data_IF_681203424777
#
_entry.id   IF_681203424777
#
_cell.length_a   1.000
_cell.length_b   1.000
_cell.length_c   1.000
_cell.angle_alpha   90.00
_cell.angle_beta   90.00
_cell.angle_gamma   90.00
#
_symmetry.space_group_name_H-M   'P 1'
#
loop_
_entity.id
_entity.type
_entity.pdbx_description
1 polymer ?
2 non-polymer ?
3 water ?
#
# COMPACT_ATOMS: atom_id res chain seq x y z
N UNK A 154 33.22 15.71 26.04
CA UNK A 154 33.12 14.32 26.49
C UNK A 154 33.18 14.22 28.03
N UNK A 155 34.26 13.63 28.55
CA UNK A 155 34.55 13.48 29.99
C UNK A 155 33.62 12.47 30.68
N UNK A 156 33.14 12.81 31.89
CA UNK A 156 32.13 12.01 32.59
C UNK A 156 30.77 12.10 31.90
N UNK A 157 30.30 13.28 31.49
CA UNK A 157 29.01 13.34 30.79
C UNK A 157 28.99 12.48 29.54
N UNK A 158 27.89 11.75 29.36
CA UNK A 158 27.61 10.91 28.19
C UNK A 158 28.56 9.73 28.07
N UNK A 159 29.35 9.44 29.10
CA UNK A 159 30.11 8.20 29.11
C UNK A 159 29.21 7.06 29.59
N UNK A 160 29.06 5.99 28.82
CA UNK A 160 28.06 4.98 29.16
C UNK A 160 28.43 4.24 30.43
N UNK A 161 27.46 4.09 31.33
CA UNK A 161 27.68 3.21 32.47
C UNK A 161 27.42 1.76 32.12
N UNK A 162 26.72 1.49 31.02
CA UNK A 162 26.60 0.12 30.56
C UNK A 162 27.90 -0.32 29.89
N UNK A 163 28.01 -1.63 29.66
CA UNK A 163 29.06 -2.17 28.81
C UNK A 163 29.11 -1.42 27.49
N UNK A 164 30.31 -0.96 27.11
CA UNK A 164 30.47 -0.31 25.81
C UNK A 164 29.94 -1.19 24.69
N UNK A 165 30.16 -2.50 24.80
CA UNK A 165 29.74 -3.43 23.76
C UNK A 165 28.22 -3.41 23.56
N UNK A 166 27.47 -3.16 24.63
CA UNK A 166 26.02 -3.08 24.61
C UNK A 166 25.49 -1.74 24.12
N UNK A 167 26.37 -0.81 23.77
CA UNK A 167 25.97 0.55 23.45
C UNK A 167 26.46 0.99 22.08
N UNK A 168 27.52 0.40 21.54
CA UNK A 168 28.05 0.78 20.24
C UNK A 168 27.19 0.14 19.17
N UNK A 169 26.61 0.97 18.31
CA UNK A 169 25.74 0.47 17.25
C UNK A 169 26.59 -0.20 16.17
N UNK A 170 26.08 -1.31 15.63
CA UNK A 170 26.80 -2.15 14.68
C UNK A 170 26.03 -2.24 13.37
N UNK A 171 26.72 -2.38 12.24
CA UNK A 171 26.00 -2.53 10.97
C UNK A 171 25.07 -3.73 11.01
N UNK A 172 23.98 -3.64 10.24
CA UNK A 172 23.10 -4.77 10.03
C UNK A 172 21.97 -4.94 11.01
N UNK A 173 21.60 -3.91 11.76
CA UNK A 173 20.45 -4.05 12.63
C UNK A 173 19.18 -4.24 11.79
N UNK A 174 18.16 -4.89 12.35
CA UNK A 174 16.88 -5.01 11.63
C UNK A 174 16.22 -3.65 11.43
N UNK A 175 15.87 -3.34 10.18
CA UNK A 175 15.31 -2.03 9.86
C UNK A 175 13.78 -2.10 9.87
N UNK A 176 13.16 -0.95 10.07
CA UNK A 176 11.70 -0.88 10.04
C UNK A 176 11.19 -1.08 8.61
N UNK A 177 9.95 -1.54 8.52
CA UNK A 177 9.30 -1.71 7.23
C UNK A 177 7.83 -2.02 7.45
N UNK A 178 7.08 -1.98 6.36
CA UNK A 178 5.65 -2.28 6.46
C UNK A 178 5.40 -3.78 6.62
N UNK A 179 6.13 -4.60 5.86
CA UNK A 179 6.03 -6.06 5.87
C UNK A 179 4.57 -6.54 5.90
N UNK A 180 3.85 -6.27 4.81
CA UNK A 180 2.44 -6.64 4.76
C UNK A 180 2.21 -8.09 4.34
N UNK A 181 3.21 -8.74 3.76
CA UNK A 181 3.07 -10.12 3.29
C UNK A 181 3.49 -11.11 4.37
N UNK A 182 2.91 -12.30 4.31
CA UNK A 182 3.35 -13.42 5.13
C UNK A 182 4.65 -13.99 4.58
N UNK A 183 5.43 -14.71 5.41
CA UNK A 183 6.60 -15.41 4.87
C UNK A 183 6.24 -16.42 3.79
N UNK A 184 4.99 -16.88 3.76
CA UNK A 184 4.54 -17.82 2.74
C UNK A 184 4.41 -17.15 1.37
N UNK A 185 3.89 -15.92 1.34
CA UNK A 185 3.49 -15.29 0.09
C UNK A 185 4.66 -15.16 -0.88
N UNK A 186 4.45 -15.61 -2.11
CA UNK A 186 5.43 -15.45 -3.18
C UNK A 186 5.13 -14.27 -4.09
N UNK A 187 3.90 -13.76 -4.07
CA UNK A 187 3.47 -12.66 -4.92
C UNK A 187 2.78 -11.61 -4.06
N UNK A 188 2.94 -10.35 -4.42
CA UNK A 188 2.15 -9.28 -3.82
C UNK A 188 1.52 -8.45 -4.91
N UNK A 189 0.29 -7.99 -4.66
CA UNK A 189 -0.48 -7.25 -5.65
C UNK A 189 -0.99 -5.92 -5.08
N UNK A 190 -1.03 -4.90 -5.94
CA UNK A 190 -1.58 -3.59 -5.61
C UNK A 190 -2.79 -3.33 -6.50
N UNK A 191 -3.91 -2.96 -5.89
CA UNK A 191 -5.10 -2.59 -6.64
C UNK A 191 -5.14 -1.07 -6.77
N UNK A 192 -5.22 -0.58 -8.00
CA UNK A 192 -5.30 0.86 -8.23
C UNK A 192 -6.57 1.18 -9.03
N UNK A 193 -6.99 2.44 -8.97
CA UNK A 193 -8.29 2.82 -9.49
C UNK A 193 -8.34 4.32 -9.70
N UNK A 194 -9.30 4.75 -10.53
CA UNK A 194 -9.63 6.17 -10.78
C UNK A 194 -8.34 6.95 -11.02
N UNK A 195 -8.11 8.08 -10.35
CA UNK A 195 -6.95 8.90 -10.70
C UNK A 195 -5.66 8.36 -10.10
N UNK A 196 -5.75 7.40 -9.18
CA UNK A 196 -4.54 6.78 -8.65
C UNK A 196 -3.78 6.00 -9.72
N UNK A 197 -4.45 5.58 -10.80
CA UNK A 197 -3.76 4.84 -11.85
C UNK A 197 -2.71 5.68 -12.56
N UNK A 198 -2.83 7.01 -12.52
CA UNK A 198 -1.85 7.86 -13.19
C UNK A 198 -0.45 7.53 -12.71
N UNK A 199 -0.27 7.40 -11.40
CA UNK A 199 1.02 6.97 -10.89
C UNK A 199 1.17 5.46 -10.93
N UNK A 200 0.17 4.72 -10.44
CA UNK A 200 0.39 3.31 -10.13
C UNK A 200 0.56 2.48 -11.39
N UNK A 201 -0.14 2.84 -12.45
CA UNK A 201 -0.15 2.06 -13.68
C UNK A 201 0.65 2.71 -14.80
N UNK A 202 0.58 4.04 -14.90
CA UNK A 202 1.12 4.77 -16.03
C UNK A 202 2.51 5.36 -15.79
N UNK A 203 2.99 5.40 -14.55
CA UNK A 203 4.36 5.82 -14.31
C UNK A 203 5.27 4.64 -14.59
N UNK A 204 6.07 4.75 -15.65
CA UNK A 204 6.79 3.60 -16.18
C UNK A 204 7.76 3.01 -15.16
N UNK A 205 8.46 3.87 -14.41
CA UNK A 205 9.45 3.36 -13.47
C UNK A 205 8.79 2.73 -12.25
N UNK A 206 7.61 3.18 -11.86
CA UNK A 206 6.95 2.50 -10.75
C UNK A 206 6.31 1.19 -11.21
N UNK A 207 5.58 1.21 -12.31
CA UNK A 207 4.83 0.03 -12.75
C UNK A 207 5.71 -1.04 -13.40
N UNK A 208 6.99 -0.77 -13.62
CA UNK A 208 7.84 -1.73 -14.33
C UNK A 208 7.91 -3.06 -13.59
N UNK A 209 8.08 -4.14 -14.35
CA UNK A 209 8.23 -5.46 -13.78
C UNK A 209 6.95 -6.11 -13.29
N UNK A 210 5.80 -5.46 -13.45
CA UNK A 210 4.56 -6.06 -12.94
C UNK A 210 3.86 -6.90 -14.01
N UNK A 211 2.90 -7.69 -13.58
CA UNK A 211 1.83 -8.14 -14.46
C UNK A 211 0.59 -7.34 -14.08
N UNK A 212 -0.27 -7.05 -15.05
CA UNK A 212 -1.41 -6.17 -14.77
C UNK A 212 -2.66 -6.71 -15.47
N UNK A 213 -3.79 -6.67 -14.77
CA UNK A 213 -5.07 -7.03 -15.38
C UNK A 213 -6.19 -6.26 -14.70
N UNK A 214 -7.32 -6.16 -15.40
CA UNK A 214 -8.53 -5.57 -14.84
C UNK A 214 -8.96 -6.29 -13.56
N UNK A 215 -9.52 -5.53 -12.62
CA UNK A 215 -10.13 -6.12 -11.43
C UNK A 215 -11.17 -5.17 -10.87
N UNK A 216 -12.14 -5.73 -10.15
CA UNK A 216 -13.18 -4.96 -9.48
C UNK A 216 -13.12 -5.17 -7.97
N UNK A 217 -13.33 -4.09 -7.24
CA UNK A 217 -13.40 -4.11 -5.79
C UNK A 217 -14.85 -3.90 -5.40
N UNK A 218 -15.48 -4.93 -4.83
CA UNK A 218 -16.86 -4.82 -4.37
C UNK A 218 -16.92 -4.30 -2.94
N UNK A 219 -17.85 -3.38 -2.70
CA UNK A 219 -18.05 -2.82 -1.38
C UNK A 219 -17.33 -1.52 -1.08
N UNK A 220 -16.92 -0.77 -2.09
CA UNK A 220 -16.16 0.45 -1.89
C UNK A 220 -16.76 1.55 -2.75
N UNK A 221 -16.53 2.80 -2.36
CA UNK A 221 -17.03 3.92 -3.15
C UNK A 221 -16.12 5.12 -2.97
N UNK A 222 -16.19 6.06 -3.91
CA UNK A 222 -15.33 7.23 -3.84
C UNK A 222 -15.75 8.20 -2.73
N UNK A 223 -14.76 8.83 -2.10
CA UNK A 223 -14.98 10.12 -1.45
C UNK A 223 -15.40 11.13 -2.51
N UNK A 224 -16.13 12.17 -2.11
CA UNK A 224 -16.44 13.00 -3.26
C UNK A 224 -15.58 14.25 -3.36
N UNK A 225 -14.58 14.40 -2.50
CA UNK A 225 -13.35 15.13 -2.80
C UNK A 225 -12.21 14.15 -2.59
N UNK A 226 -10.99 14.57 -2.89
CA UNK A 226 -9.87 13.67 -2.76
C UNK A 226 -9.98 12.50 -3.71
N UNK A 227 -8.86 11.85 -4.00
CA UNK A 227 -8.86 10.82 -5.03
C UNK A 227 -9.20 9.42 -4.55
N UNK A 228 -9.44 9.20 -3.26
CA UNK A 228 -9.49 7.84 -2.72
C UNK A 228 -10.91 7.34 -2.52
N UNK A 229 -11.04 6.01 -2.52
CA UNK A 229 -12.27 5.34 -2.15
C UNK A 229 -12.22 4.93 -0.68
N UNK A 230 -13.30 4.31 -0.19
CA UNK A 230 -13.33 3.76 1.16
C UNK A 230 -14.33 2.62 1.18
N UNK A 231 -14.26 1.80 2.22
CA UNK A 231 -15.08 0.59 2.26
C UNK A 231 -16.44 0.92 2.86
N UNK A 232 -17.50 0.48 2.19
CA UNK A 232 -18.86 0.59 2.71
C UNK A 232 -19.47 -0.75 3.08
N UNK A 233 -18.96 -1.85 2.53
CA UNK A 233 -19.63 -3.11 2.70
C UNK A 233 -20.88 -3.29 1.86
N UNK A 234 -21.27 -2.29 1.07
CA UNK A 234 -22.43 -2.42 0.20
C UNK A 234 -22.07 -3.27 -1.01
N UNK A 235 -22.79 -4.38 -1.19
CA UNK A 235 -22.57 -5.33 -2.28
C UNK A 235 -22.58 -4.70 -3.67
N UNK A 236 -23.32 -3.61 -3.87
CA UNK A 236 -23.39 -3.05 -5.22
C UNK A 236 -22.56 -1.79 -5.39
N UNK A 237 -21.78 -1.39 -4.38
CA UNK A 237 -20.78 -0.34 -4.55
C UNK A 237 -19.54 -0.99 -5.16
N UNK A 238 -19.17 -0.58 -6.37
CA UNK A 238 -18.09 -1.23 -7.12
C UNK A 238 -17.07 -0.18 -7.56
N UNK A 239 -15.80 -0.46 -7.28
CA UNK A 239 -14.69 0.34 -7.79
C UNK A 239 -13.95 -0.52 -8.81
N UNK A 240 -13.98 -0.11 -10.08
CA UNK A 240 -13.28 -0.89 -11.11
C UNK A 240 -11.89 -0.31 -11.31
N UNK A 241 -10.92 -1.18 -11.45
CA UNK A 241 -9.55 -0.73 -11.57
C UNK A 241 -8.66 -1.76 -12.19
N UNK A 242 -7.40 -1.75 -11.75
CA UNK A 242 -6.33 -2.57 -12.30
C UNK A 242 -5.54 -3.15 -11.14
N UNK A 243 -5.15 -4.42 -11.22
CA UNK A 243 -4.33 -5.03 -10.18
C UNK A 243 -2.96 -5.32 -10.79
N UNK A 244 -1.92 -4.77 -10.16
CA UNK A 244 -0.53 -4.94 -10.58
C UNK A 244 0.13 -5.88 -9.60
N UNK A 245 0.82 -6.90 -10.11
CA UNK A 245 1.41 -7.90 -9.22
C UNK A 245 2.90 -8.05 -9.50
N UNK A 246 3.67 -8.30 -8.45
CA UNK A 246 5.12 -8.47 -8.50
C UNK A 246 5.50 -9.65 -7.62
N UNK A 247 6.66 -10.27 -7.88
CA UNK A 247 7.21 -11.22 -6.90
C UNK A 247 7.35 -10.55 -5.53
N UNK A 248 7.17 -11.35 -4.48
CA UNK A 248 6.97 -10.81 -3.13
C UNK A 248 8.07 -9.84 -2.72
N UNK A 249 9.33 -10.19 -2.95
CA UNK A 249 10.42 -9.33 -2.50
C UNK A 249 10.36 -7.97 -3.19
N UNK A 250 10.05 -7.95 -4.49
CA UNK A 250 9.93 -6.68 -5.21
C UNK A 250 8.72 -5.90 -4.73
N UNK A 251 7.61 -6.60 -4.51
CA UNK A 251 6.39 -5.94 -4.05
C UNK A 251 6.63 -5.15 -2.77
N UNK A 252 7.41 -5.71 -1.84
CA UNK A 252 7.63 -5.01 -0.57
C UNK A 252 8.21 -3.63 -0.82
N UNK A 253 9.18 -3.52 -1.73
CA UNK A 253 9.73 -2.22 -2.11
C UNK A 253 8.71 -1.36 -2.84
N UNK A 254 7.92 -1.95 -3.75
CA UNK A 254 6.95 -1.14 -4.49
C UNK A 254 5.91 -0.59 -3.54
N UNK A 255 5.45 -1.42 -2.62
CA UNK A 255 4.41 -1.00 -1.67
C UNK A 255 4.89 0.15 -0.80
N UNK A 256 6.13 0.06 -0.29
CA UNK A 256 6.66 1.17 0.51
C UNK A 256 6.76 2.44 -0.32
N UNK A 257 7.21 2.31 -1.57
CA UNK A 257 7.38 3.47 -2.42
C UNK A 257 6.05 4.18 -2.65
N UNK A 258 4.99 3.43 -2.94
CA UNK A 258 3.72 4.09 -3.20
C UNK A 258 3.07 4.57 -1.91
N UNK A 259 3.31 3.88 -0.79
CA UNK A 259 2.83 4.33 0.51
C UNK A 259 3.38 5.71 0.84
N UNK A 260 4.69 5.89 0.70
CA UNK A 260 5.32 7.19 0.90
C UNK A 260 4.79 8.21 -0.10
N UNK A 261 4.62 7.80 -1.36
CA UNK A 261 4.15 8.73 -2.39
C UNK A 261 2.75 9.24 -2.08
N UNK A 262 1.87 8.37 -1.58
CA UNK A 262 0.49 8.78 -1.36
C UNK A 262 0.33 9.58 -0.08
N UNK A 263 1.22 9.40 0.88
CA UNK A 263 1.00 9.98 2.19
C UNK A 263 1.89 11.19 2.46
N UNK A 264 2.72 11.60 1.50
CA UNK A 264 3.65 12.68 1.77
C UNK A 264 2.94 14.02 1.93
N UNK A 265 2.03 14.34 1.03
CA UNK A 265 1.30 15.61 1.07
C UNK A 265 -0.15 15.37 0.68
N UNK A 266 -0.98 14.97 1.64
CA UNK A 266 -2.38 14.67 1.33
C UNK A 266 -3.10 15.89 0.75
N UNK A 267 -3.81 15.67 -0.36
CA UNK A 267 -4.56 16.74 -0.99
C UNK A 267 -5.71 17.21 -0.10
N UNK A 268 -6.45 16.26 0.47
CA UNK A 268 -7.64 16.55 1.28
C UNK A 268 -7.49 15.89 2.65
N UNK A 269 -6.68 16.47 3.54
CA UNK A 269 -6.57 15.91 4.90
C UNK A 269 -7.88 15.90 5.67
N UNK A 270 -8.89 16.66 5.21
CA UNK A 270 -10.16 16.73 5.93
C UNK A 270 -10.95 15.42 5.84
N UNK A 271 -10.80 14.68 4.74
CA UNK A 271 -11.59 13.48 4.51
C UNK A 271 -11.06 12.27 5.25
N UNK A 272 -10.14 12.44 6.20
CA UNK A 272 -9.62 11.34 7.00
C UNK A 272 -8.16 11.07 6.71
N UNK A 273 -7.66 9.98 7.30
CA UNK A 273 -6.28 9.60 7.11
C UNK A 273 -6.17 8.55 6.00
N UNK A 274 -5.09 8.64 5.25
CA UNK A 274 -4.85 7.74 4.13
C UNK A 274 -4.19 6.49 4.68
N UNK A 275 -4.82 5.33 4.46
CA UNK A 275 -4.27 4.06 4.90
C UNK A 275 -4.34 3.05 3.76
N UNK A 276 -3.75 1.89 3.96
CA UNK A 276 -3.91 0.81 3.00
C UNK A 276 -4.09 -0.50 3.74
N UNK A 277 -4.79 -1.43 3.08
CA UNK A 277 -5.10 -2.72 3.67
C UNK A 277 -5.27 -3.72 2.55
N UNK A 278 -5.45 -4.99 2.92
CA UNK A 278 -5.58 -6.08 1.96
C UNK A 278 -7.06 -6.36 1.76
N UNK A 279 -7.49 -6.45 0.51
CA UNK A 279 -8.86 -6.81 0.17
C UNK A 279 -8.86 -7.76 -1.02
N UNK A 280 -9.87 -8.62 -1.13
CA UNK A 280 -10.00 -9.43 -2.34
C UNK A 280 -10.56 -8.57 -3.46
N UNK A 281 -9.97 -8.70 -4.64
CA UNK A 281 -10.50 -8.05 -5.83
C UNK A 281 -10.85 -9.16 -6.81
N UNK A 282 -11.84 -8.89 -7.66
CA UNK A 282 -12.45 -9.92 -8.51
C UNK A 282 -11.94 -9.72 -9.93
N UNK A 283 -11.41 -10.79 -10.52
CA UNK A 283 -10.84 -10.77 -11.85
C UNK A 283 -11.91 -11.08 -12.89
N UNK A 284 -11.56 -10.88 -14.16
CA UNK A 284 -12.54 -11.01 -15.23
C UNK A 284 -13.20 -12.39 -15.21
N UNK A 285 -12.41 -13.43 -14.99
CA UNK A 285 -12.95 -14.79 -14.98
C UNK A 285 -13.72 -15.12 -13.71
N UNK A 286 -13.98 -14.17 -12.81
CA UNK A 286 -14.73 -14.43 -11.61
C UNK A 286 -13.92 -14.90 -10.42
N UNK A 287 -12.67 -15.33 -10.62
CA UNK A 287 -11.81 -15.65 -9.49
C UNK A 287 -11.43 -14.38 -8.74
N UNK A 288 -10.90 -14.54 -7.52
CA UNK A 288 -10.48 -13.40 -6.72
C UNK A 288 -9.02 -13.54 -6.32
N UNK A 289 -8.38 -12.39 -6.09
CA UNK A 289 -7.00 -12.37 -5.63
C UNK A 289 -6.86 -11.27 -4.59
N UNK A 290 -6.06 -11.51 -3.56
CA UNK A 290 -5.86 -10.51 -2.51
C UNK A 290 -4.92 -9.43 -3.00
N UNK A 291 -5.28 -8.18 -2.75
CA UNK A 291 -4.46 -7.05 -3.15
C UNK A 291 -4.50 -5.98 -2.07
N UNK A 292 -3.42 -5.20 -1.99
CA UNK A 292 -3.39 -3.98 -1.19
C UNK A 292 -4.09 -2.85 -1.95
N UNK A 293 -4.96 -2.12 -1.27
CA UNK A 293 -5.51 -0.90 -1.85
C UNK A 293 -5.44 0.23 -0.84
N UNK A 294 -5.37 1.44 -1.35
CA UNK A 294 -5.33 2.65 -0.55
C UNK A 294 -6.72 3.22 -0.44
N UNK A 295 -7.00 3.82 0.71
CA UNK A 295 -8.33 4.33 0.98
C UNK A 295 -8.22 5.48 1.97
N UNK A 296 -9.24 6.32 1.98
CA UNK A 296 -9.32 7.45 2.90
C UNK A 296 -10.74 7.44 3.45
N UNK A 297 -10.89 7.02 4.70
CA UNK A 297 -12.25 6.88 5.21
C UNK A 297 -12.74 8.22 5.75
N UNK A 298 -13.99 8.63 5.41
CA UNK A 298 -14.47 9.98 5.76
C UNK A 298 -14.31 10.35 7.23
N UNK A 299 -13.90 9.38 8.05
CA UNK A 299 -13.56 9.64 9.45
C UNK A 299 -12.05 9.71 9.64
X LIG B 1 10.18 -4.36 -17.17
X LIG B 1 8.89 -3.71 -17.23
X LIG B 1 9.03 -2.67 -18.32
X LIG B 1 8.04 -1.52 -18.20
#
# INVERSE_FOLDING_TARGET
MGSSHHHHHHGSGLVPRGSASMSDSEVNQEAKPEVKPEVKPETHINLKVSDGSSEIFFKIKKTTPLRRLMEAFAKRQGKEMDSLRFLYDGIRIQADQTPEDLDMEDNDIIEAHREQIGGENLYFQGMLDFSSPAPRKPFSRNSRTTVREGPPPAAKPFWPSDDLEDVVVKPGAPVAGLALLAPDDTTGCLFTYASLKEHDEQDEEFAEGSTVEDAWLYGAKLNHNGPFAYATGNTTDIVKGRVLCWPAETFEDKLEEVYIFRKFDPDQPQEGSIRCSIAPVVLRDGSSTDAVWFHQTPESIVPKQKKKTNTPKIAESF
POL O C1 C2 C3
#
